data_IF_471249236659
#
_entry.id   IF_471249236659
#
_cell.length_a   1.000
_cell.length_b   1.000
_cell.length_c   1.000
_cell.angle_alpha   90.00
_cell.angle_beta   90.00
_cell.angle_gamma   90.00
#
_symmetry.space_group_name_H-M   'P 1'
#
loop_
_entity.id
_entity.type
_entity.pdbx_description
1 polymer ?
#
# COMPACT_ATOMS: atom_id res chain seq x y z
N UNK A 1 53.98 -16.06 41.54
CA UNK A 1 55.50 -16.86 41.07
C UNK A 1 55.28 -17.93 41.76
N UNK A 2 55.53 -18.65 40.82
CA UNK A 2 56.20 -20.80 41.77
C UNK A 2 56.99 -20.03 42.47
N UNK A 3 57.12 -20.65 43.89
CA UNK A 3 57.91 -20.37 45.07
C UNK A 3 59.90 -20.56 44.38
N UNK A 4 60.50 -18.93 44.91
CA UNK A 4 62.00 -19.36 44.51
C UNK A 4 62.37 -20.78 44.33
N UNK A 5 62.39 -21.91 45.62
CA UNK A 5 62.54 -23.12 45.19
C UNK A 5 62.51 -24.48 44.11
N UNK A 6 61.29 -24.07 43.33
CA UNK A 6 60.45 -24.54 42.06
C UNK A 6 61.28 -24.49 40.78
N UNK A 7 62.45 -23.59 41.07
CA UNK A 7 62.77 -22.86 39.35
C UNK A 7 64.24 -23.97 39.68
N UNK A 8 64.49 -24.24 38.30
CA UNK A 8 65.63 -24.56 37.86
C UNK A 8 67.23 -24.03 38.71
N UNK A 9 68.41 -24.65 38.63
CA UNK A 9 69.31 -24.17 38.43
C UNK A 9 69.74 -22.74 37.15
N UNK A 10 69.27 -22.98 35.97
CA UNK A 10 69.62 -22.55 35.12
C UNK A 10 68.22 -21.08 35.14
N UNK A 11 67.07 -21.47 35.94
CA UNK A 11 66.26 -20.24 35.38
C UNK A 11 67.06 -19.42 36.74
N UNK A 12 67.38 -19.28 37.58
CA UNK A 12 68.31 -18.80 38.94
C UNK A 12 68.94 -18.02 38.43
N UNK A 13 69.83 -18.60 37.61
CA UNK A 13 71.05 -17.63 36.95
C UNK A 13 70.49 -17.28 35.67
N UNK A 14 69.55 -17.34 35.34
CA UNK A 14 69.25 -16.37 34.17
C UNK A 14 68.15 -15.09 35.47
N UNK A 15 67.47 -15.50 36.22
CA UNK A 15 67.22 -14.60 36.59
C UNK A 15 68.40 -13.56 37.66
N UNK A 16 69.22 -13.97 38.54
CA UNK A 16 70.72 -13.42 38.61
C UNK A 16 71.00 -12.56 37.48
N UNK A 17 71.46 -12.42 36.33
CA UNK A 17 71.58 -11.93 35.53
C UNK A 17 70.49 -10.77 34.49
N UNK A 18 69.30 -11.10 34.81
CA UNK A 18 68.08 -10.26 34.78
C UNK A 18 68.29 -9.56 35.54
N UNK A 19 68.45 -9.40 37.16
CA UNK A 19 68.82 -8.68 38.06
C UNK A 19 70.14 -7.61 38.28
N UNK A 20 71.17 -8.15 37.06
CA UNK A 20 72.21 -7.55 37.19
C UNK A 20 71.99 -6.05 36.03
N UNK A 21 71.20 -6.64 35.07
CA UNK A 21 70.93 -5.84 33.86
C UNK A 21 70.11 -4.65 34.30
N UNK A 22 69.34 -4.67 35.23
CA UNK A 22 68.76 -4.19 36.14
C UNK A 22 69.18 -2.71 36.83
N UNK A 23 69.59 -3.39 37.81
CA UNK A 23 70.85 -2.53 38.64
C UNK A 23 71.72 -1.62 38.43
N UNK A 24 72.34 -2.46 36.78
CA UNK A 24 73.93 -2.17 36.50
C UNK A 24 73.16 -1.49 35.28
N UNK A 25 72.33 -1.62 34.90
CA UNK A 25 71.93 -0.56 33.25
C UNK A 25 72.48 -1.31 32.24
N UNK A 26 73.32 -2.74 32.61
CA UNK A 26 74.34 -3.44 31.14
C UNK A 26 73.40 -4.22 30.22
N UNK A 27 73.83 -4.64 29.45
CA UNK A 27 73.26 -5.51 28.38
C UNK A 27 73.11 -7.16 28.94
N UNK A 28 72.11 -8.27 28.59
CA UNK A 28 72.48 -9.32 28.83
C UNK A 28 73.93 -9.47 27.83
N UNK A 29 74.57 -11.03 28.20
CA UNK A 29 75.70 -11.22 27.70
C UNK A 29 75.02 -11.94 26.52
N UNK A 30 76.10 -11.66 25.24
CA UNK A 30 76.11 -12.34 24.30
C UNK A 30 75.48 -13.61 24.23
N UNK A 31 74.21 -13.70 23.14
CA UNK A 31 73.95 -14.89 22.76
C UNK A 31 72.89 -15.60 24.33
N UNK A 32 72.74 -14.53 25.17
CA UNK A 32 71.67 -15.21 26.22
C UNK A 32 70.74 -15.56 25.43
N UNK A 33 69.91 -14.64 24.73
CA UNK A 33 68.65 -14.69 24.08
C UNK A 33 68.50 -15.56 23.11
N UNK A 34 69.93 -15.71 22.30
CA UNK A 34 69.98 -16.82 20.95
C UNK A 34 69.56 -18.35 21.54
N UNK A 35 70.07 -18.74 22.76
CA UNK A 35 70.16 -19.89 23.31
C UNK A 35 68.62 -20.49 23.47
N UNK A 36 67.55 -19.60 23.72
CA UNK A 36 66.18 -19.95 23.96
C UNK A 36 65.51 -19.83 22.23
N UNK A 37 65.83 -18.88 21.21
CA UNK A 37 65.88 -18.72 20.08
C UNK A 37 65.02 -20.07 19.79
N UNK A 38 66.25 -20.87 20.08
CA UNK A 38 66.87 -22.47 19.09
C UNK A 38 66.00 -23.64 20.08
N UNK A 39 64.68 -23.17 21.23
CA UNK A 39 64.48 -23.76 22.08
C UNK A 39 62.92 -24.35 21.42
N UNK A 40 62.42 -26.11 21.03
CA UNK A 40 60.98 -25.81 20.84
C UNK A 40 60.21 -25.91 21.96
N UNK A 41 58.81 -25.32 21.84
CA UNK A 41 58.05 -25.12 23.00
C UNK A 41 58.17 -23.91 24.01
N UNK A 42 58.20 -24.00 25.78
CA UNK A 42 58.54 -23.40 26.63
C UNK A 42 59.75 -22.95 26.52
N UNK A 43 59.88 -21.84 26.99
CA UNK A 43 61.33 -20.75 26.87
C UNK A 43 61.15 -20.39 28.38
N UNK A 44 62.39 -21.71 29.42
CA UNK A 44 62.02 -21.28 30.39
C UNK A 44 62.68 -19.92 30.84
N UNK A 45 63.77 -19.75 30.61
CA UNK A 45 63.82 -18.26 31.11
C UNK A 45 63.66 -17.15 30.76
N UNK A 46 62.58 -17.03 29.31
CA UNK A 46 61.95 -16.16 28.99
C UNK A 46 60.78 -15.90 29.56
N UNK A 47 60.18 -17.17 30.01
CA UNK A 47 58.99 -17.38 30.91
C UNK A 47 59.53 -16.62 32.53
N UNK A 48 59.96 -16.88 33.30
CA UNK A 48 60.13 -16.58 34.69
C UNK A 48 61.12 -15.20 34.43
N UNK A 49 61.63 -14.97 33.68
CA UNK A 49 61.87 -13.56 33.61
C UNK A 49 60.70 -12.72 32.86
N UNK A 50 59.98 -12.86 32.18
CA UNK A 50 58.87 -12.20 31.63
C UNK A 50 57.85 -12.22 33.24
N UNK A 51 58.18 -13.25 33.40
CA UNK A 51 57.13 -13.30 34.99
C UNK A 51 57.54 -12.61 36.41
N UNK A 52 58.81 -12.52 35.77
CA UNK A 52 59.24 -11.44 37.25
C UNK A 52 59.22 -9.81 36.56
N UNK A 53 59.76 -9.99 35.89
CA UNK A 53 59.42 -8.15 35.47
C UNK A 53 57.58 -7.98 35.38
N UNK A 54 56.77 -8.56 35.11
CA UNK A 54 55.08 -8.42 35.41
C UNK A 54 54.84 -8.47 36.48
N UNK A 55 54.91 -9.61 37.62
CA UNK A 55 54.39 -9.71 39.01
C UNK A 55 55.30 -9.05 39.36
N UNK A 56 56.79 -8.43 39.64
CA UNK A 56 57.51 -8.22 40.37
C UNK A 56 57.65 -6.77 40.34
N UNK A 57 58.15 -6.12 39.35
CA UNK A 57 59.03 -4.52 39.05
C UNK A 57 57.67 -4.14 38.52
N UNK A 58 56.63 -4.77 37.69
CA UNK A 58 55.53 -3.82 37.78
C UNK A 58 54.45 -4.07 38.17
N UNK A 59 54.31 -4.90 39.53
CA UNK A 59 53.03 -5.53 40.34
C UNK A 59 51.98 -5.41 39.76
N UNK A 60 51.81 -5.95 38.43
CA UNK A 60 50.69 -6.58 37.57
C UNK A 60 50.93 -8.22 37.72
N UNK A 61 49.48 -8.46 38.43
CA UNK A 61 49.28 -10.02 38.61
C UNK A 61 49.07 -10.72 37.11
N UNK A 62 49.11 -12.00 37.52
CA UNK A 62 48.15 -12.70 35.73
C UNK A 62 46.71 -12.19 36.08
N UNK A 63 46.01 -12.07 37.10
CA UNK A 63 44.17 -11.51 36.66
C UNK A 63 44.33 -10.42 36.08
N UNK A 64 45.20 -9.53 37.05
CA UNK A 64 45.02 -7.63 36.27
C UNK A 64 45.53 -7.66 34.49
N UNK A 65 46.35 -8.11 34.32
CA UNK A 65 46.88 -8.50 33.05
C UNK A 65 45.78 -8.02 31.84
N UNK A 66 44.59 -9.01 31.96
CA UNK A 66 43.38 -8.07 30.78
C UNK A 66 43.17 -6.45 30.98
N UNK A 67 43.24 -5.65 31.60
CA UNK A 67 43.29 -4.48 32.14
C UNK A 67 43.94 -3.72 31.28
N UNK A 68 45.43 -4.39 30.96
CA UNK A 68 46.27 -3.80 29.54
C UNK A 68 46.19 -3.94 28.12
N UNK A 69 46.24 -2.97 26.97
CA UNK A 69 46.06 -3.61 25.77
C UNK A 69 48.05 -4.17 25.78
N UNK A 70 47.93 -4.58 24.94
CA UNK A 70 49.64 -5.82 24.07
C UNK A 70 50.20 -4.54 24.62
N UNK A 71 50.02 -3.15 23.65
CA UNK A 71 50.96 -2.55 23.39
C UNK A 71 51.43 -1.19 24.70
N UNK A 72 50.56 -1.72 25.39
CA UNK A 72 51.04 -1.06 27.09
C UNK A 72 51.79 -1.89 27.66
N UNK A 73 51.49 -3.36 27.79
CA UNK A 73 52.86 -4.52 28.27
C UNK A 73 53.75 -4.65 27.46
N UNK A 74 53.40 -4.76 26.31
CA UNK A 74 55.15 -4.15 25.58
C UNK A 74 55.90 -3.16 25.55
N UNK A 75 55.63 -1.87 25.80
CA UNK A 75 55.95 -0.96 26.32
C UNK A 75 56.70 -0.53 27.82
N UNK A 76 55.87 -1.65 28.61
CA UNK A 76 56.48 -2.16 30.19
C UNK A 76 57.81 -3.21 29.68
N UNK A 77 57.35 -4.15 29.25
CA UNK A 77 58.62 -4.96 29.35
C UNK A 77 60.09 -4.60 28.29
N UNK A 78 60.21 -3.48 27.86
CA UNK A 78 60.66 -2.48 27.05
C UNK A 78 61.69 -1.99 27.82
N UNK A 79 60.76 -0.74 28.68
CA UNK A 79 61.22 -0.15 29.53
C UNK A 79 62.34 -1.16 30.85
N UNK A 80 62.10 -2.29 30.97
CA UNK A 80 62.49 -3.21 31.59
C UNK A 80 63.45 -4.02 31.01
N UNK A 81 63.59 -3.42 29.98
CA UNK A 81 65.28 -3.87 29.18
C UNK A 81 65.23 -4.93 28.40
N UNK A 82 63.80 -5.70 28.40
CA UNK A 82 63.60 -6.95 27.81
C UNK A 82 62.97 -6.65 26.13
N UNK A 83 63.71 -5.96 25.39
CA UNK A 83 63.72 -5.65 24.09
C UNK A 83 64.24 -6.36 23.14
N UNK A 84 65.64 -6.81 23.51
CA UNK A 84 65.88 -8.40 23.06
C UNK A 84 65.42 -9.41 22.92
N UNK A 85 64.66 -9.75 24.17
CA UNK A 85 64.03 -10.59 24.23
C UNK A 85 62.96 -11.04 23.51
N UNK A 86 61.96 -10.02 23.20
CA UNK A 86 60.86 -9.78 22.57
C UNK A 86 60.91 -9.72 20.74
N UNK A 87 62.24 -9.23 20.23
CA UNK A 87 62.91 -9.63 19.37
C UNK A 87 63.41 -10.54 18.95
N UNK A 88 64.47 -11.23 19.49
CA UNK A 88 65.18 -12.29 19.10
C UNK A 88 64.11 -13.47 19.37
N UNK A 89 63.38 -13.77 20.65
CA UNK A 89 63.17 -15.23 20.98
C UNK A 89 61.91 -15.03 20.05
N UNK A 90 60.85 -13.95 20.24
CA UNK A 90 59.61 -14.41 19.92
C UNK A 90 59.27 -13.67 18.67
N UNK A 91 59.97 -13.50 17.93
CA UNK A 91 60.30 -12.07 16.24
C UNK A 91 58.74 -10.95 16.73
N UNK A 92 59.10 -9.99 17.89
CA UNK A 92 57.98 -9.46 18.05
C UNK A 92 56.39 -9.31 18.77
N UNK A 93 56.58 -11.26 18.17
CA UNK A 93 55.16 -11.61 18.65
C UNK A 93 54.78 -11.18 20.23
N UNK A 94 54.18 -10.17 21.02
CA UNK A 94 53.73 -10.04 22.42
C UNK A 94 52.75 -11.14 22.37
N UNK A 95 52.36 -11.78 21.64
CA UNK A 95 51.11 -12.74 22.72
C UNK A 95 51.74 -13.62 22.76
N UNK A 96 52.75 -14.37 21.71
CA UNK A 96 53.81 -15.51 22.21
C UNK A 96 54.30 -15.78 23.29
N UNK A 97 54.95 -13.86 23.67
CA UNK A 97 55.21 -13.75 24.92
C UNK A 97 54.63 -13.97 26.23
N UNK A 98 53.39 -13.71 26.57
CA UNK A 98 52.50 -13.94 26.96
C UNK A 98 51.94 -15.38 27.40
N UNK A 99 51.89 -16.13 26.20
CA UNK A 99 51.62 -17.62 26.03
C UNK A 99 52.61 -18.32 26.95
N UNK A 100 54.19 -17.84 25.92
CA UNK A 100 55.37 -18.80 26.99
C UNK A 100 55.43 -18.12 29.09
N UNK A 101 55.31 -17.27 29.39
CA UNK A 101 55.16 -16.89 30.31
C UNK A 101 53.70 -17.36 31.22
N UNK A 102 52.23 -17.54 30.92
CA UNK A 102 51.12 -17.53 31.00
C UNK A 102 50.12 -19.16 31.04
N UNK A 103 51.60 -20.51 30.45
CA UNK A 103 50.68 -21.28 29.20
C UNK A 103 49.77 -21.99 29.72
N UNK A 104 49.37 -21.86 31.45
CA UNK A 104 48.37 -22.56 31.87
C UNK A 104 47.12 -21.99 32.06
N UNK A 105 47.33 -20.83 31.93
CA UNK A 105 46.02 -18.97 32.19
C UNK A 105 45.65 -18.89 30.69
N UNK A 106 46.44 -19.65 29.79
CA UNK A 106 46.19 -19.63 28.02
C UNK A 106 45.30 -20.98 27.55
N UNK A 107 45.72 -22.31 28.62
CA UNK A 107 44.90 -22.88 28.28
C UNK A 107 43.74 -22.97 29.15
N UNK A 108 43.48 -22.82 30.24
CA UNK A 108 42.60 -22.41 31.19
C UNK A 108 41.52 -21.02 30.65
N UNK A 109 41.65 -20.83 29.52
CA UNK A 109 41.09 -19.54 29.22
C UNK A 109 40.92 -18.34 29.56
N UNK A 110 41.70 -17.97 30.60
CA UNK A 110 41.44 -16.93 31.80
C UNK A 110 41.88 -15.51 31.03
N UNK A 111 43.08 -15.94 30.08
CA UNK A 111 43.32 -14.79 29.39
C UNK A 111 42.75 -14.45 28.03
N UNK A 112 41.61 -14.81 27.43
CA UNK A 112 40.77 -14.93 26.35
C UNK A 112 40.44 -13.94 25.53
N UNK A 113 40.64 -12.35 25.99
CA UNK A 113 40.66 -11.31 25.66
C UNK A 113 42.09 -11.07 24.80
N UNK A 114 43.27 -11.16 25.04
CA UNK A 114 44.62 -11.27 24.17
C UNK A 114 44.73 -12.25 23.37
N UNK A 115 43.94 -13.28 23.36
CA UNK A 115 43.82 -14.08 22.55
C UNK A 115 43.59 -13.70 21.20
N UNK A 116 42.68 -13.15 21.27
CA UNK A 116 41.99 -12.32 19.88
C UNK A 116 42.90 -11.19 19.04
N UNK A 117 43.20 -10.39 20.10
CA UNK A 117 43.79 -8.84 19.75
C UNK A 117 45.12 -8.88 18.60
N UNK A 118 45.77 -9.96 18.14
CA UNK A 118 46.23 -9.58 17.05
C UNK A 118 46.79 -10.54 16.53
N UNK A 119 46.80 -10.51 14.74
CA UNK A 119 47.36 -11.09 14.16
C UNK A 119 48.05 -12.73 13.54
N UNK A 120 46.97 -13.54 14.57
CA UNK A 120 47.77 -15.41 14.15
C UNK A 120 46.60 -16.19 14.54
N UNK A 121 45.29 -15.78 14.66
CA UNK A 121 43.94 -16.74 15.12
C UNK A 121 42.91 -16.92 14.34
N UNK A 122 42.59 -15.86 13.38
CA UNK A 122 40.96 -15.68 12.93
C UNK A 122 41.23 -17.01 11.59
N UNK A 123 42.36 -17.60 11.10
CA UNK A 123 42.53 -19.39 10.97
C UNK A 123 42.05 -20.68 10.81
N UNK A 124 41.77 -20.27 12.44
CA UNK A 124 41.23 -21.04 13.76
C UNK A 124 39.26 -20.78 13.77
N UNK A 125 38.53 -21.93 13.51
CA UNK A 125 37.26 -21.26 13.01
C UNK A 125 36.35 -21.24 14.77
N UNK A 126 37.17 -22.60 15.59
CA UNK A 126 36.78 -22.25 16.99
C UNK A 126 37.08 -21.12 17.48
N UNK A 127 38.35 -20.44 17.82
CA UNK A 127 38.70 -18.81 18.06
C UNK A 127 37.94 -18.01 17.44
N UNK A 128 37.57 -17.82 16.25
CA UNK A 128 36.08 -17.16 15.58
C UNK A 128 34.91 -17.15 16.13
N UNK A 129 34.65 -18.15 16.19
CA UNK A 129 33.55 -18.61 17.21
C UNK A 129 32.96 -18.11 18.71
N UNK A 130 34.20 -18.29 19.16
CA UNK A 130 34.07 -18.15 20.69
C UNK A 130 34.20 -16.43 21.06
N UNK A 131 35.18 -16.32 20.27
CA UNK A 131 35.38 -14.52 20.19
C UNK A 131 34.37 -13.88 20.34
N UNK A 132 33.49 -14.28 18.76
CA UNK A 132 32.16 -13.60 18.47
C UNK A 132 31.18 -13.70 19.36
N UNK A 133 31.13 -15.12 20.00
CA UNK A 133 30.09 -15.42 20.73
C UNK A 133 30.60 -14.87 22.14
N UNK A 134 31.35 -14.32 22.38
CA UNK A 134 32.25 -13.89 24.15
C UNK A 134 31.88 -12.49 23.45
N UNK A 135 32.04 -11.49 22.94
CA UNK A 135 31.91 -10.18 22.35
C UNK A 135 29.99 -9.85 22.63
N UNK A 136 29.12 -10.75 22.09
CA UNK A 136 27.91 -10.98 21.69
C UNK A 136 27.27 -11.17 23.39
N UNK A 137 27.88 -12.03 24.18
CA UNK A 137 27.13 -11.88 25.48
C UNK A 137 27.85 -11.25 25.97
N UNK A 138 29.14 -10.29 26.04
CA UNK A 138 29.49 -8.86 26.92
C UNK A 138 28.97 -7.82 26.59
N UNK A 139 28.05 -7.71 24.96
CA UNK A 139 27.63 -6.63 24.67
C UNK A 139 25.89 -6.86 25.18
N UNK A 140 25.88 -7.55 26.28
CA UNK A 140 24.41 -8.02 26.64
C UNK A 140 23.06 -8.15 25.64
N UNK A 141 23.89 -8.86 24.58
CA UNK A 141 22.67 -9.46 23.47
C UNK A 141 22.19 -10.66 23.65
N UNK A 142 21.19 -10.88 24.72
CA UNK A 142 20.20 -11.95 25.11
C UNK A 142 19.59 -12.95 23.74
N UNK A 143 19.25 -12.54 23.01
CA UNK A 143 18.73 -12.77 21.98
C UNK A 143 19.42 -12.39 20.81
N UNK A 144 19.52 -13.75 20.22
CA UNK A 144 20.37 -13.74 18.57
C UNK A 144 19.36 -13.03 17.43
N UNK A 145 18.33 -13.05 17.28
CA UNK A 145 17.44 -12.17 16.68
C UNK A 145 17.72 -10.80 16.23
N UNK A 146 18.01 -9.99 17.78
CA UNK A 146 18.67 -8.77 17.82
C UNK A 146 19.99 -8.59 17.27
N UNK A 147 21.08 -9.12 17.03
CA UNK A 147 22.46 -9.25 16.15
C UNK A 147 22.30 -8.01 15.46
N UNK A 148 21.60 -8.29 14.18
CA UNK A 148 21.12 -7.46 13.54
C UNK A 148 21.06 -6.29 13.18
N UNK A 149 20.88 -5.50 14.38
CA UNK A 149 20.34 -4.37 14.69
C UNK A 149 21.46 -3.66 14.93
N UNK A 150 22.36 -4.16 15.38
CA UNK A 150 23.23 -3.17 16.13
C UNK A 150 24.58 -2.46 14.84
N UNK A 151 24.96 -1.83 15.35
CA UNK A 151 26.08 -1.14 15.02
C UNK A 151 27.49 -2.43 14.87
N UNK A 152 27.87 -3.31 14.39
CA UNK A 152 29.02 -3.76 14.24
C UNK A 152 30.31 -3.55 14.32
N UNK A 153 30.66 -2.40 13.45
CA UNK A 153 31.92 -1.91 13.13
C UNK A 153 32.42 -1.11 14.50
N UNK A 154 31.29 -0.82 15.48
CA UNK A 154 31.93 0.28 16.51
C UNK A 154 32.18 -0.96 17.71
N UNK A 155 31.24 -2.19 17.31
CA UNK A 155 31.76 -3.81 18.67
C UNK A 155 33.07 -4.41 18.03
N UNK A 156 32.99 -4.46 17.19
CA UNK A 156 34.14 -5.12 16.85
C UNK A 156 35.62 -4.98 16.95
N UNK A 157 35.91 -3.27 16.61
CA UNK A 157 36.71 -2.15 17.09
C UNK A 157 36.68 -2.13 18.99
N UNK A 158 35.91 -1.91 19.09
CA UNK A 158 35.57 -1.83 20.66
C UNK A 158 36.45 -3.13 21.18
N UNK A 159 36.34 -4.17 20.68
CA UNK A 159 36.51 -5.63 21.36
C UNK A 159 37.85 -6.21 20.44
N UNK A 160 39.06 -5.05 19.99
CA UNK A 160 39.83 -5.52 19.19
C UNK A 160 39.69 -6.49 18.11
N UNK A 161 38.48 -6.96 17.86
CA UNK A 161 37.94 -8.32 16.75
C UNK A 161 37.94 -7.72 15.47
N UNK A 162 38.21 -6.47 14.91
CA UNK A 162 37.66 -6.11 13.83
C UNK A 162 38.16 -6.63 12.45
N UNK A 163 39.67 -6.69 12.58
CA UNK A 163 40.35 -7.38 11.45
C UNK A 163 39.44 -9.23 11.13
N UNK A 164 39.25 -10.25 12.17
CA UNK A 164 38.45 -10.76 11.66
C UNK A 164 37.63 -10.53 10.30
N UNK A 165 37.16 -10.06 9.91
CA UNK A 165 36.73 -9.63 8.86
C UNK A 165 37.19 -9.87 7.56
N UNK A 166 38.51 -9.50 7.56
CA UNK A 166 38.86 -9.92 6.15
C UNK A 166 38.78 -11.26 5.74
N UNK A 167 39.06 -12.80 6.61
CA UNK A 167 38.53 -13.63 6.04
C UNK A 167 37.07 -13.55 5.37
N UNK A 168 36.22 -12.88 6.19
CA UNK A 168 34.87 -12.99 5.51
C UNK A 168 34.22 -11.69 4.47
N UNK A 169 35.74 -11.07 3.88
CA UNK A 169 35.83 -10.35 2.60
C UNK A 169 34.82 -8.95 3.22
N UNK A 170 35.18 -8.68 4.17
CA UNK A 170 34.84 -7.48 5.23
C UNK A 170 33.27 -7.28 5.50
N UNK A 171 32.69 -8.40 5.12
CA UNK A 171 30.89 -9.01 5.52
C UNK A 171 30.63 -9.20 6.97
N UNK A 172 30.44 -8.37 7.55
CA UNK A 172 29.89 -8.47 9.10
C UNK A 172 28.49 -10.03 8.59
N UNK A 173 27.82 -10.00 7.74
CA UNK A 173 27.00 -11.08 7.64
C UNK A 173 27.50 -12.28 7.28
N UNK A 174 28.70 -12.37 6.48
CA UNK A 174 29.57 -13.47 6.67
C UNK A 174 29.90 -14.12 7.66
N UNK A 175 30.66 -13.15 8.49
CA UNK A 175 30.87 -13.37 10.04
C UNK A 175 29.65 -14.03 10.81
N UNK A 176 28.90 -13.29 10.89
CA UNK A 176 27.91 -13.57 11.90
C UNK A 176 26.59 -14.98 11.05
N UNK A 177 27.01 -15.51 10.24
CA UNK A 177 26.41 -16.54 9.37
C UNK A 177 26.85 -17.48 9.44
N UNK A 178 28.38 -17.19 9.70
CA UNK A 178 29.48 -18.87 10.23
C UNK A 178 29.36 -18.81 11.85
N UNK A 179 29.25 -18.04 12.24
CA UNK A 179 29.08 -18.45 13.86
C UNK A 179 27.44 -18.54 14.23
N UNK A 180 26.37 -18.19 14.04
CA UNK A 180 25.58 -19.04 13.88
C UNK A 180 24.48 -18.97 12.34
N UNK A 181 24.85 -20.15 11.43
CA UNK A 181 24.48 -20.91 10.69
C UNK A 181 22.99 -20.96 10.65
N UNK A 182 22.52 -20.19 9.44
CA UNK A 182 20.95 -20.20 8.55
C UNK A 182 20.03 -19.33 9.70
N UNK A 183 20.92 -18.48 10.67
CA UNK A 183 19.77 -17.54 11.16
C UNK A 183 19.36 -16.32 10.68
N UNK A 184 20.41 -16.22 9.94
CA UNK A 184 20.05 -14.78 9.78
C UNK A 184 19.96 -14.83 8.24
N UNK A 185 19.58 -13.34 7.63
CA UNK A 185 19.54 -13.21 6.03
C UNK A 185 20.64 -11.84 5.72
N UNK A 186 21.32 -12.00 4.81
CA UNK A 186 21.85 -10.92 4.66
C UNK A 186 20.54 -9.27 4.48
N UNK A 187 20.05 -9.47 4.36
CA UNK A 187 18.82 -8.34 4.50
C UNK A 187 18.54 -7.83 6.18
N UNK A 188 18.82 -8.42 6.95
CA UNK A 188 18.40 -8.34 8.05
C UNK A 188 19.36 -7.33 8.59
N UNK A 189 20.82 -7.01 8.24
CA UNK A 189 21.45 -6.12 8.64
C UNK A 189 21.48 -4.82 7.78
N UNK A 190 22.04 -4.12 8.63
CA UNK A 190 21.71 -2.59 8.12
C UNK A 190 22.98 -2.07 7.42
N UNK A 191 24.06 -3.15 6.37
CA UNK A 191 25.04 -2.51 5.87
C UNK A 191 24.73 -2.44 4.41
N UNK A 192 25.58 -1.85 3.66
CA UNK A 192 25.24 -1.51 2.37
C UNK A 192 25.16 -2.48 1.49
N UNK A 193 26.68 -3.37 1.84
CA UNK A 193 27.18 -4.41 0.75
C UNK A 193 26.15 -5.61 0.35
N UNK A 194 24.64 -5.71 1.07
CA UNK A 194 24.11 -6.53 0.57
C UNK A 194 23.38 -5.92 -0.83
N UNK A 195 23.74 -5.02 -1.03
CA UNK A 195 23.18 -4.51 -2.53
C UNK A 195 24.41 -4.69 -3.60
N UNK A 196 25.53 -4.82 -3.22
CA UNK A 196 26.71 -4.97 -3.91
C UNK A 196 26.88 -6.34 -4.46
N UNK A 197 25.96 -7.47 -4.78
CA UNK A 197 25.98 -8.62 -5.12
C UNK A 197 27.02 -9.13 -6.28
N UNK A 198 27.39 -9.80 -6.42
CA UNK A 198 27.91 -10.21 -8.00
C UNK A 198 26.74 -10.64 -9.13
N UNK A 199 25.58 -11.50 -8.05
CA UNK A 199 24.41 -11.78 -8.90
C UNK A 199 23.10 -10.91 -8.82
N UNK A 200 22.58 -10.10 -9.57
CA UNK A 200 21.47 -9.52 -9.92
C UNK A 200 20.16 -10.18 -9.33
N UNK A 201 19.98 -11.60 -9.14
CA UNK A 201 18.82 -11.81 -8.69
C UNK A 201 19.31 -12.57 -6.82
N UNK A 202 20.26 -12.16 -6.77
CA UNK A 202 20.25 -12.65 -4.94
C UNK A 202 19.99 -11.20 -4.78
N UNK A 203 20.64 -9.56 -5.05
CA UNK A 203 20.09 -8.64 -4.64
C UNK A 203 18.69 -8.23 -4.83
N UNK A 204 17.93 -8.59 -6.04
CA UNK A 204 16.38 -8.51 -6.09
C UNK A 204 15.21 -9.64 -4.88
N UNK A 205 16.28 -10.94 -4.75
CA UNK A 205 16.09 -11.48 -3.45
C UNK A 205 15.50 -10.80 -1.85
N UNK A 206 16.52 -10.46 -1.76
CA UNK A 206 16.85 -9.44 -0.21
C UNK A 206 16.27 -8.28 -0.64
N UNK A 207 16.17 -7.61 -1.47
CA UNK A 207 14.78 -6.24 -1.54
C UNK A 207 14.05 -6.70 -1.64
N UNK A 208 12.84 -7.97 -1.67
CA UNK A 208 12.00 -8.25 -1.78
C UNK A 208 11.66 -8.38 -0.10
N UNK A 209 12.36 -9.43 0.22
CA UNK A 209 12.91 -9.92 1.88
C UNK A 209 12.68 -8.66 3.13
N UNK A 210 13.69 -7.53 2.37
CA UNK A 210 13.18 -6.74 2.87
C UNK A 210 12.16 -5.89 3.15
N UNK A 211 11.56 -5.53 1.88
CA UNK A 211 10.44 -4.74 2.00
C UNK A 211 9.29 -5.94 2.64
N UNK A 212 8.98 -7.03 2.43
CA UNK A 212 8.01 -7.98 2.55
C UNK A 212 7.70 -7.26 4.40
N UNK A 213 9.40 -7.78 4.92
CA UNK A 213 9.49 -7.50 6.38
C UNK A 213 8.77 -6.28 6.68
N UNK A 214 9.59 -5.22 6.16
CA UNK A 214 9.37 -3.56 6.49
C UNK A 214 8.02 -3.81 6.58
N UNK A 215 7.01 -3.93 5.52
CA UNK A 215 5.34 -3.52 4.96
C UNK A 215 4.92 -4.64 6.43
N UNK A 216 5.24 -5.12 6.47
CA UNK A 216 4.64 -6.34 7.50
C UNK A 216 4.89 -5.56 8.72
N UNK A 217 5.85 -5.15 9.62
CA UNK A 217 5.92 -4.87 10.72
C UNK A 217 5.68 -3.18 10.71
N UNK A 218 5.47 -2.52 9.89
CA UNK A 218 4.44 -1.15 9.59
C UNK A 218 3.22 -1.87 9.52
N UNK A 219 2.77 -3.05 8.86
CA UNK A 219 0.93 -3.18 8.77
C UNK A 219 0.97 -1.96 7.59
N UNK A 220 1.51 -1.99 6.40
CA UNK A 220 0.78 -1.53 5.27
C UNK A 220 -0.03 -2.25 4.88
N UNK A 221 -0.53 -1.72 4.69
CA UNK A 221 -2.28 -1.79 3.64
C UNK A 221 -1.64 -2.41 1.82
N UNK A 222 -2.28 -2.96 0.80
CA UNK A 222 -1.77 -2.83 -0.64
C UNK A 222 -2.24 -1.04 -0.81
N UNK A 223 -2.84 -0.85 -0.75
CA UNK A 223 -2.96 0.64 -0.90
C UNK A 223 -2.10 1.38 -0.73
N UNK A 224 -2.18 1.15 0.44
CA UNK A 224 -0.59 2.66 1.00
C UNK A 224 0.24 1.79 0.90
N UNK A 225 0.49 0.49 0.50
CA UNK A 225 2.25 0.26 -0.69
C UNK A 225 2.20 1.26 -1.78
N UNK A 226 0.59 1.08 -2.21
CA UNK A 226 0.86 1.28 -3.93
C UNK A 226 1.18 3.24 -3.69
N UNK A 227 0.70 3.61 -2.38
CA UNK A 227 0.73 4.95 -2.30
C UNK A 227 2.28 5.75 -1.80
N UNK A 228 2.87 4.57 -1.57
CA UNK A 228 4.48 4.58 -0.75
C UNK A 228 5.29 5.51 -2.27
N UNK A 229 5.99 6.68 -1.65
CA UNK A 229 6.30 7.91 -2.61
C UNK A 229 8.31 7.62 -2.41
N UNK A 230 9.70 7.84 -2.62
CA UNK A 230 10.84 8.05 -2.36
C UNK A 230 10.60 8.44 -0.95
N UNK A 231 10.43 9.20 -0.84
CA UNK A 231 10.01 9.94 1.00
C UNK A 231 9.56 8.76 1.66
N UNK A 232 8.84 8.41 1.16
CA UNK A 232 8.17 6.91 2.45
C UNK A 232 9.57 5.91 2.45
N UNK A 233 9.85 5.49 0.90
CA UNK A 233 11.49 4.64 1.18
C UNK A 233 11.95 5.33 2.07
N UNK A 234 12.10 6.34 2.08
CA UNK A 234 13.49 7.05 3.09
C UNK A 234 13.16 6.83 4.43
N UNK A 235 12.05 7.50 4.73
CA UNK A 235 11.11 6.85 6.34
C UNK A 235 11.33 5.63 6.48
N UNK A 236 10.72 4.96 6.17
CA UNK A 236 11.28 3.09 5.83
C UNK A 236 12.54 2.84 6.03
N UNK A 237 13.71 3.28 6.36
CA UNK A 237 15.25 2.54 6.02
C UNK A 237 15.57 2.04 4.47
N UNK A 238 14.08 2.24 3.11
CA UNK A 238 14.47 1.66 2.28
C UNK A 238 15.31 2.18 1.17
N UNK A 239 15.65 3.21 1.55
CA UNK A 239 16.32 4.22 0.28
C UNK A 239 17.46 3.78 -0.04
N UNK A 240 18.50 2.94 0.65
CA UNK A 240 19.78 2.41 0.19
C UNK A 240 19.11 1.24 -0.85
N UNK A 241 18.02 0.37 -0.57
CA UNK A 241 17.65 -0.44 -1.35
C UNK A 241 17.50 -0.06 -2.72
N UNK A 242 16.36 0.91 -2.61
CA UNK A 242 15.90 1.42 -3.94
C UNK A 242 16.80 2.06 -4.97
N UNK A 243 17.91 2.60 -4.31
CA UNK A 243 18.69 3.25 -4.98
C UNK A 243 19.80 2.45 -5.91
N UNK A 244 20.21 1.22 -4.64
CA UNK A 244 21.27 0.56 -5.04
C UNK A 244 20.71 -0.26 -6.31
N UNK A 245 19.07 -1.04 -6.02
CA UNK A 245 18.68 -1.93 -6.91
C UNK A 245 17.36 -1.76 -7.98
N UNK A 246 16.80 -0.32 -7.62
CA UNK A 246 15.58 -0.33 -8.49
C UNK A 246 15.98 1.51 -9.08
N UNK A 247 17.15 1.79 -9.11
CA UNK A 247 18.28 2.97 -9.76
C UNK A 247 17.01 4.22 -8.98
N UNK A 248 16.45 4.10 -7.87
CA UNK A 248 16.23 5.04 -7.16
C UNK A 248 14.36 5.20 -6.99
N UNK A 249 13.53 4.55 -8.21
CA UNK A 249 12.56 4.35 -8.39
C UNK A 249 11.19 3.88 -7.63
N UNK A 250 10.24 4.64 -7.34
CA UNK A 250 9.35 3.65 -6.09
C UNK A 250 7.82 2.57 -6.98
N UNK A 251 8.29 3.19 -8.22
CA UNK A 251 7.22 2.11 -9.36
C UNK A 251 7.92 1.02 -8.76
N UNK A 252 9.07 1.05 -9.75
CA UNK A 252 9.92 -0.77 -10.03
C UNK A 252 9.99 -1.18 -8.82
N UNK A 253 10.14 -0.64 -7.67
CA UNK A 253 10.42 -1.42 -6.30
C UNK A 253 8.59 -2.24 -5.84
N UNK A 254 8.03 -0.98 -6.06
CA UNK A 254 6.09 -1.82 -5.75
C UNK A 254 5.68 -2.95 -7.09
N UNK A 255 6.49 -2.46 -8.05
CA UNK A 255 5.73 -3.67 -9.41
C UNK A 255 6.43 -4.87 -8.58
N UNK A 256 7.77 -5.04 -8.78
CA UNK A 256 8.84 -6.13 -8.08
C UNK A 256 7.91 -6.81 -6.89
N UNK A 257 7.49 -5.93 -6.48
CA UNK A 257 6.87 -6.76 -4.66
C UNK A 257 5.74 -7.30 -5.21
N UNK A 258 4.84 -6.58 -5.75
CA UNK A 258 3.54 -7.11 -6.12
C UNK A 258 3.49 -8.30 -7.01
N UNK A 259 4.73 -8.30 -7.92
CA UNK A 259 4.85 -9.63 -8.84
C UNK A 259 5.35 -11.01 -8.17
N UNK A 260 6.06 -10.68 -7.21
CA UNK A 260 6.33 -11.45 -5.93
C UNK A 260 5.48 -12.55 -4.90
N UNK A 261 4.57 -10.88 -4.84
CA UNK A 261 3.40 -11.80 -4.00
C UNK A 261 2.04 -12.28 -4.73
N UNK A 262 2.13 -12.51 -6.36
CA UNK A 262 1.29 -12.93 -7.15
C UNK A 262 1.19 -14.28 -6.89
N UNK A 263 2.41 -15.46 -6.46
CA UNK A 263 2.18 -16.62 -6.05
C UNK A 263 1.38 -17.03 -4.57
N UNK A 264 1.51 -15.95 -4.11
CA UNK A 264 0.91 -15.83 -3.10
C UNK A 264 -0.48 -16.20 -2.87
N UNK A 265 -1.14 -17.74 -2.29
CA UNK A 265 -2.66 -17.88 -2.27
C UNK A 265 -3.60 -16.91 -1.52
N UNK A 266 -3.01 -16.23 -0.59
CA UNK A 266 -4.04 -15.27 0.14
C UNK A 266 -3.87 -14.29 -0.84
N UNK A 267 -2.55 -13.52 -1.34
CA UNK A 267 -2.84 -12.50 -2.26
C UNK A 267 -3.83 -12.75 -3.11
N UNK A 268 -3.75 -13.73 -3.82
CA UNK A 268 -4.49 -14.08 -5.05
C UNK A 268 -6.00 -13.79 -4.66
N UNK A 269 -6.25 -14.63 -3.31
CA UNK A 269 -7.86 -14.65 -3.49
C UNK A 269 -8.61 -13.28 -2.65
N UNK A 270 -7.68 -12.08 -1.99
CA UNK A 270 -7.86 -10.90 -2.16
C UNK A 270 -7.24 -10.12 -3.47
N UNK A 271 -6.70 -10.36 -4.29
CA UNK A 271 -7.19 -9.58 -5.60
C UNK A 271 -8.34 -10.13 -6.39
N UNK A 272 -8.60 -11.65 -6.27
CA UNK A 272 -10.26 -11.97 -6.48
C UNK A 272 -11.11 -11.19 -5.68
N UNK A 273 -11.22 -11.35 -4.65
CA UNK A 273 -12.27 -10.34 -4.08
C UNK A 273 -12.32 -8.89 -4.45
N UNK A 274 -11.09 -8.26 -4.86
CA UNK A 274 -11.15 -6.98 -5.16
C UNK A 274 -11.67 -7.01 -6.49
N UNK A 275 -11.36 -7.76 -7.40
CA UNK A 275 -11.88 -7.51 -9.05
C UNK A 275 -13.32 -7.94 -8.83
N UNK A 276 -13.87 -8.66 -7.94
CA UNK A 276 -15.23 -8.85 -7.85
C UNK A 276 -15.84 -8.15 -7.17
N UNK A 277 -15.49 -6.78 -6.38
CA UNK A 277 -16.11 -5.57 -5.62
C UNK A 277 -16.08 -4.55 -6.82
N UNK A 278 -15.06 -4.48 -7.70
CA UNK A 278 -14.82 -3.64 -8.70
C UNK A 278 -15.57 -4.18 -9.59
N UNK A 279 -16.21 -5.13 -10.29
CA UNK A 279 -16.92 -5.68 -11.15
C UNK A 279 -18.65 -5.63 -10.40
N UNK A 280 -18.62 -5.68 -8.88
CA UNK A 280 -20.30 -5.30 -8.65
C UNK A 280 -20.21 -4.03 -9.06
N UNK A 281 -19.49 -3.05 -8.40
CA UNK A 281 -19.54 -1.71 -8.04
C UNK A 281 -20.16 -0.91 -9.58
N UNK A 282 -19.50 -1.69 -10.83
CA UNK A 282 -19.43 -1.26 -11.75
C UNK A 282 -21.05 -1.55 -12.68
N UNK A 283 -21.17 -3.18 -12.31
CA UNK A 283 -22.53 -3.38 -12.91
C UNK A 283 -23.43 -2.51 -12.39
N UNK A 284 -23.59 -2.36 -10.96
CA UNK A 284 -23.94 -1.29 -9.80
C UNK A 284 -24.47 -0.16 -10.84
N UNK A 285 -23.52 0.52 -11.10
CA UNK A 285 -23.39 1.74 -11.88
C UNK A 285 -23.78 1.70 -13.03
N UNK A 286 -23.87 0.82 -14.16
CA UNK A 286 -24.45 0.23 -15.05
C UNK A 286 -26.24 0.17 -15.28
N UNK A 287 -26.28 -0.57 -14.01
CA UNK A 287 -27.93 -0.54 -13.40
C UNK A 287 -28.34 0.61 -13.01
N UNK A 288 -27.81 1.70 -12.23
CA UNK A 288 -28.23 2.41 -11.64
C UNK A 288 -28.40 4.20 -12.83
N UNK A 289 -27.47 4.04 -13.97
CA UNK A 289 -28.00 4.80 -15.16
C UNK A 289 -29.32 4.27 -15.94
N UNK A 290 -28.75 2.84 -16.29
CA UNK A 290 -29.98 2.64 -16.67
C UNK A 290 -31.49 3.00 -15.96
N UNK A 291 -31.33 2.74 -14.85
CA UNK A 291 -32.77 3.12 -13.98
C UNK A 291 -33.46 4.70 -14.11
N UNK A 292 -32.01 5.42 -13.74
CA UNK A 292 -31.81 7.21 -14.38
C UNK A 292 -32.45 7.29 -15.38
N UNK A 293 -32.50 6.80 -16.95
CA UNK A 293 -32.78 7.07 -18.21
C UNK A 293 -34.41 6.69 -17.97
N UNK A 294 -34.85 5.78 -17.52
CA UNK A 294 -36.04 4.57 -17.27
C UNK A 294 -37.32 5.64 -16.45
N UNK A 295 -36.47 6.18 -15.44
CA UNK A 295 -37.48 6.49 -13.94
C UNK A 295 -37.93 8.32 -14.30
N UNK A 296 -39.09 8.20 -13.33
CA UNK A 296 -39.57 9.51 -13.52
C UNK A 296 -39.96 9.91 -12.23
N UNK A 297 -39.01 10.80 -11.45
CA UNK A 297 -38.87 11.05 -10.02
C UNK A 297 -38.20 9.40 -9.74
N UNK A 298 -39.04 9.24 -8.96
CA UNK A 298 -38.84 7.78 -7.51
C UNK A 298 -39.19 6.50 -8.65
N UNK A 299 -40.52 6.82 -9.21
CA UNK A 299 -40.60 5.51 -9.66
C UNK A 299 -40.48 5.20 -11.05
N UNK A 300 -40.53 3.88 -11.08
CA UNK A 300 -40.52 3.38 -12.47
C UNK A 300 -41.65 2.30 -13.27
N UNK A 301 -42.17 3.41 -14.15
CA UNK A 301 -43.36 3.07 -14.37
C UNK A 301 -43.47 1.95 -16.27
N UNK A 302 -44.34 1.45 -16.12
CA UNK A 302 -44.49 0.38 -17.59
C UNK A 302 -43.34 -0.21 -18.15
N UNK A 303 -42.41 -0.51 -17.43
CA UNK A 303 -40.87 -1.37 -17.60
C UNK A 303 -41.21 -2.55 -19.08
N UNK A 304 -42.70 -3.16 -19.12
CA UNK A 304 -42.13 -3.68 -19.64
C UNK A 304 -42.46 -3.38 -21.72
N UNK A 305 -43.19 -2.14 -21.92
CA UNK A 305 -43.37 -1.43 -23.11
C UNK A 305 -41.81 -1.04 -23.27
N UNK A 306 -40.42 -0.75 -22.25
CA UNK A 306 -39.56 -0.61 -22.73
C UNK A 306 -38.56 -2.01 -22.66
N UNK A 307 -38.86 -2.69 -23.93
CA UNK A 307 -38.17 -3.85 -24.12
C UNK A 307 -36.85 -3.88 -23.37
N UNK A 308 -36.31 -3.14 -23.67
CA UNK A 308 -34.42 -2.82 -24.02
C UNK A 308 -33.86 -3.03 -22.61
N UNK A 309 -34.79 -1.86 -21.16
CA UNK A 309 -34.28 -1.99 -20.01
C UNK A 309 -35.01 -2.57 -19.66
N UNK A 310 -36.35 -3.35 -19.86
CA UNK A 310 -36.48 -4.59 -19.07
C UNK A 310 -35.97 -5.91 -19.26
N UNK A 311 -35.36 -6.47 -20.60
CA UNK A 311 -34.55 -7.17 -20.95
C UNK A 311 -33.34 -7.36 -19.99
N UNK A 312 -32.69 -5.80 -20.12
CA UNK A 312 -31.68 -5.70 -19.41
C UNK A 312 -31.78 -5.75 -17.86
N UNK A 313 -32.59 -5.44 -17.50
CA UNK A 313 -32.81 -5.61 -15.59
C UNK A 313 -33.21 -7.11 -15.42
N UNK A 314 -33.99 -7.34 -16.44
CA UNK A 314 -33.82 -9.17 -15.77
C UNK A 314 -32.83 -10.32 -15.72
N UNK A 315 -31.75 -9.38 -17.01
CA UNK A 315 -30.89 -10.21 -16.65
C UNK A 315 -29.85 -10.32 -15.38
N UNK A 316 -29.71 -9.02 -15.09
CA UNK A 316 -29.73 -8.53 -13.71
C UNK A 316 -29.69 -8.89 -12.61
N UNK A 317 -30.90 -9.14 -12.81
CA UNK A 317 -31.74 -9.85 -11.31
C UNK A 317 -31.62 -11.79 -11.33
N UNK A 318 -32.02 -11.58 -12.57
CA UNK A 318 -31.81 -13.36 -12.34
C UNK A 318 -30.30 -14.04 -11.97
N UNK A 319 -29.09 -13.16 -12.28
CA UNK A 319 -27.87 -12.92 -12.24
C UNK A 319 -27.50 -13.15 -10.66
N UNK A 320 -28.41 -12.00 -10.27
CA UNK A 320 -28.30 -11.96 -8.62
C UNK A 320 -29.57 -12.58 -7.82
N UNK A 321 -30.56 -13.84 -8.37
CA UNK A 321 -31.13 -14.22 -7.78
C UNK A 321 -32.16 -13.56 -7.59
N UNK A 322 -32.81 -12.49 -7.52
CA UNK A 322 -34.04 -11.61 -7.50
C UNK A 322 -34.80 -11.16 -8.43
N UNK A 323 -36.06 -11.05 -8.09
CA UNK A 323 -37.25 -10.47 -9.02
C UNK A 323 -36.46 -8.89 -8.84
N UNK A 324 -36.83 -8.35 -10.37
CA UNK A 324 -36.99 -7.35 -11.38
C UNK A 324 -37.31 -6.35 -10.25
N UNK A 325 -38.47 -6.31 -9.34
CA UNK A 325 -38.54 -4.95 -8.47
C UNK A 325 -37.75 -5.23 -7.02
N UNK A 326 -37.16 -6.06 -6.42
CA UNK A 326 -36.15 -6.09 -5.63
C UNK A 326 -35.08 -5.34 -6.42
N UNK A 327 -34.41 -5.91 -7.37
CA UNK A 327 -33.78 -5.36 -8.08
C UNK A 327 -33.29 -3.62 -7.71
N UNK A 328 -34.94 -3.46 -8.49
CA UNK A 328 -35.32 -1.69 -8.67
C UNK A 328 -35.03 -1.08 -6.75
N UNK A 329 -35.72 -1.88 -6.12
CA UNK A 329 -35.52 -1.27 -4.26
C UNK A 329 -34.34 -0.74 -4.26
N UNK A 330 -33.47 -1.67 -4.24
CA UNK A 330 -31.78 -1.67 -4.28
C UNK A 330 -31.10 -0.42 -4.45
N UNK A 331 -31.67 0.16 -5.23
CA UNK A 331 -30.99 1.50 -6.07
C UNK A 331 -31.82 2.81 -5.16
N UNK A 332 -32.88 2.29 -4.45
CA UNK A 332 -34.03 3.47 -4.34
C UNK A 332 -35.26 4.19 -4.98
N UNK A 333 -35.37 3.00 -5.73
CA UNK A 333 -36.49 2.99 -6.48
C UNK A 333 -38.00 2.42 -6.68
N UNK A 334 -39.04 3.01 -7.10
CA UNK A 334 -40.30 1.95 -6.36
C UNK A 334 -40.43 2.06 -7.81
N UNK A 335 -40.97 0.38 -8.58
CA UNK A 335 -41.53 -0.19 -9.62
C UNK A 335 -43.26 -0.35 -9.69
N UNK A 336 -43.95 0.55 -10.16
CA UNK A 336 -45.40 0.52 -10.45
C UNK A 336 -45.97 0.22 -11.32
N UNK A 337 -46.87 -1.02 -11.04
CA UNK A 337 -47.15 -1.38 -12.36
C UNK A 337 -48.94 -0.64 -12.60
N UNK A 338 -48.79 -0.25 -13.99
CA UNK A 338 -49.80 0.16 -14.61
C UNK A 338 -51.58 0.03 -13.63
N UNK A 339 -51.80 -1.41 -13.67
CA UNK A 339 -52.30 -1.89 -12.65
C UNK A 339 -52.39 -1.39 -11.42
N UNK A 340 -51.79 -1.33 -10.37
CA UNK A 340 -51.76 -0.86 -9.32
C UNK A 340 -51.90 0.49 -8.92
N UNK A 341 -51.31 1.48 -9.79
CA UNK A 341 -51.36 2.78 -9.93
C UNK A 341 -53.13 3.06 -9.72
N UNK A 342 -54.01 2.13 -10.80
CA UNK A 342 -55.36 2.52 -10.87
C UNK A 342 -55.98 2.33 -10.01
N UNK A 343 -55.62 1.69 -8.94
CA UNK A 343 -56.94 1.12 -8.14
C UNK A 343 -56.72 2.66 -6.43
N UNK A 344 -55.88 3.46 -6.59
CA UNK A 344 -55.75 4.75 -5.86
C UNK A 344 -56.47 6.12 -6.42
N UNK A 345 -56.25 6.06 -7.73
CA UNK A 345 -56.92 7.45 -8.40
C UNK A 345 -58.27 7.54 -8.00
N UNK A 346 -58.86 8.53 -8.09
CA UNK A 346 -60.06 9.36 -8.23
C UNK A 346 -60.55 10.01 -9.20
N UNK A 347 -61.50 9.06 -10.04
CA UNK A 347 -61.48 9.28 -11.25
C UNK A 347 -62.22 11.10 -11.41
N UNK A 348 -62.99 11.59 -9.93
CA UNK A 348 -63.30 13.59 -9.93
C UNK A 348 -61.96 14.37 -9.84
N UNK A 349 -61.08 13.87 -8.78
CA UNK A 349 -59.94 14.82 -8.74
C UNK A 349 -58.97 15.09 -10.27
N UNK A 350 -58.93 13.55 -10.45
CA UNK A 350 -58.38 13.77 -12.62
C UNK A 350 -59.38 15.06 -12.86
N UNK A 351 -60.56 14.75 -13.09
CA UNK A 351 -61.44 15.52 -13.93
C UNK A 351 -61.28 17.02 -13.34
N UNK A 352 -61.36 17.41 -12.36
CA UNK A 352 -60.90 18.78 -11.44
C UNK A 352 -59.82 19.23 -11.92
N UNK A 353 -58.70 18.50 -11.72
CA UNK A 353 -57.39 19.19 -12.24
C UNK A 353 -57.04 19.37 -13.67
N UNK A 354 -58.40 18.30 -14.76
CA UNK A 354 -58.34 19.05 -16.19
C UNK A 354 -58.99 19.60 -16.46
N UNK A 355 -60.05 20.49 -15.91
CA UNK A 355 -60.81 21.76 -16.05
C UNK A 355 -59.82 22.95 -15.82
N UNK A 356 -58.51 22.83 -14.56
CA UNK A 356 -57.97 23.69 -14.43
C UNK A 356 -56.72 23.58 -15.56
N UNK A 357 -57.13 22.89 -16.93
CA UNK A 357 -55.95 23.01 -17.86
C UNK A 357 -54.78 22.21 -17.30
N UNK A 358 -54.75 21.44 -16.36
CA UNK A 358 -53.12 20.52 -16.17
C UNK A 358 -53.19 20.02 -17.16
N UNK A 359 -51.97 19.02 -18.16
CA UNK A 359 -51.74 18.23 -18.57
C UNK A 359 -51.37 16.42 -18.32
N UNK A 360 -51.63 15.85 -18.37
CA UNK A 360 -51.68 14.49 -18.04
C UNK A 360 -50.36 14.17 -17.44
N UNK A 361 -49.03 15.03 -18.10
CA UNK A 361 -48.08 15.02 -17.24
C UNK A 361 -48.09 15.78 -15.70
N UNK A 362 -48.25 17.11 -15.88
CA UNK A 362 -48.22 17.70 -14.55
C UNK A 362 -49.69 17.03 -13.30
N UNK A 363 -50.79 16.45 -14.07
CA UNK A 363 -51.59 15.82 -12.89
C UNK A 363 -50.68 14.43 -12.84
N UNK A 364 -50.13 13.57 -13.14
CA UNK A 364 -49.50 12.12 -13.17
C UNK A 364 -48.41 12.98 -11.76
N UNK A 365 -47.76 13.87 -11.90
CA UNK A 365 -46.77 14.23 -11.02
C UNK A 365 -47.70 14.85 -9.82
N UNK A 366 -48.61 15.42 -10.07
CA UNK A 366 -49.75 15.66 -9.18
C UNK A 366 -50.18 14.88 -7.80
N UNK A 367 -49.99 13.61 -8.07
CA UNK A 367 -51.18 12.17 -7.81
C UNK A 367 -50.90 11.69 -7.88
N UNK A 368 -49.27 11.52 -7.87
CA UNK A 368 -47.64 10.36 -7.83
C UNK A 368 -48.16 8.90 -8.48
N UNK A 369 -48.54 9.71 -10.31
CA UNK A 369 -49.22 8.55 -11.00
C UNK A 369 -48.38 8.95 -12.02
N UNK A 370 -48.57 8.20 -13.23
CA UNK A 370 -48.45 7.79 -14.43
C UNK A 370 -49.07 8.53 -15.55
N UNK A 371 -48.73 9.70 -16.73
CA UNK A 371 -49.61 10.19 -17.34
C UNK A 371 -50.67 9.17 -18.49
N UNK A 372 -49.74 7.68 -18.30
CA UNK A 372 -50.60 6.77 -19.41
C UNK A 372 -52.11 6.12 -18.59
N UNK A 373 -52.14 5.96 -17.50
CA UNK A 373 -53.07 5.43 -16.08
C UNK A 373 -53.69 6.86 -16.46
N UNK A 374 -53.62 8.15 -16.15
CA UNK A 374 -54.50 9.54 -16.22
C UNK A 374 -55.00 9.09 -17.39
N UNK A 375 -54.67 9.01 -18.74
CA UNK A 375 -55.29 8.97 -19.87
C UNK A 375 -56.24 7.68 -20.53
N UNK A 376 -55.95 6.43 -19.58
CA UNK A 376 -56.52 5.59 -19.83
C UNK A 376 -58.00 5.52 -18.56
N UNK A 377 -58.24 6.39 -17.28
CA UNK A 377 -59.01 6.64 -16.63
C UNK A 377 -59.73 7.55 -17.30
N UNK A 378 -59.31 8.26 -17.95
CA UNK A 378 -60.17 9.33 -18.67
C UNK A 378 -60.65 8.66 -19.61
N UNK A 379 -60.30 7.63 -20.83
CA UNK A 379 -61.03 7.21 -21.73
C UNK A 379 -62.10 5.96 -21.15
N UNK A 380 -61.82 5.39 -19.89
CA UNK A 380 -62.97 4.73 -19.36
C UNK A 380 -64.29 4.89 -18.75
N UNK A 381 -63.74 6.44 -17.70
CA UNK A 381 -64.68 7.14 -16.96
C UNK A 381 -65.38 8.25 -17.65
N UNK A 382 -64.62 9.26 -18.42
CA UNK A 382 -65.44 10.27 -19.58
C UNK A 382 -65.35 10.17 -20.79
N UNK A 383 -65.14 9.00 -21.28
CA UNK A 383 -65.21 8.45 -22.79
C UNK A 383 -64.14 8.80 -23.78
N UNK A 384 -62.93 9.61 -22.61
CA UNK A 384 -61.60 10.40 -23.41
C UNK A 384 -61.48 11.64 -22.73
N UNK A 385 -60.51 12.54 -23.62
CA UNK A 385 -60.10 13.75 -22.67
C UNK A 385 -61.22 15.06 -22.20
N UNK A 386 -61.21 15.23 -20.55
CA UNK A 386 -62.17 15.88 -20.38
C UNK A 386 -62.67 17.28 -20.84
N UNK A 387 -61.62 17.95 -21.45
CA UNK A 387 -61.90 19.21 -22.26
C UNK A 387 -62.31 18.95 -23.35
N UNK A 388 -62.70 17.90 -23.50
CA UNK A 388 -63.56 17.61 -24.81
C UNK A 388 -65.17 17.66 -25.15
N UNK A 389 -66.18 18.44 -25.44
CA UNK A 389 -66.89 18.00 -25.27
C UNK A 389 -67.77 17.32 -25.96
N UNK A 390 -68.87 16.88 -25.49
CA UNK A 390 -69.30 15.56 -25.44
C UNK A 390 -71.41 16.05 -25.54
N UNK A 391 -72.24 15.22 -26.00
CA UNK A 391 -71.77 14.66 -27.59
C UNK A 391 -70.94 15.85 -28.80
N UNK A 392 -69.85 14.88 -29.23
CA UNK A 392 -69.04 15.17 -30.06
C UNK A 392 -69.85 15.99 -31.58
N UNK A 393 -70.89 15.20 -31.80
CA UNK A 393 -71.66 15.14 -32.89
C UNK A 393 -71.94 16.36 -33.04
N UNK A 394 -72.47 17.38 -31.76
CA UNK A 394 -73.31 18.53 -31.64
C UNK A 394 -72.51 19.72 -31.67
N UNK A 395 -70.79 19.43 -32.10
CA UNK A 395 -69.84 20.48 -31.80
C UNK A 395 -69.06 20.11 -33.20
N UNK A 396 -68.23 21.34 -33.56
CA UNK A 396 -67.29 21.36 -34.73
C UNK A 396 -65.97 22.37 -34.54
N UNK A 397 -65.23 21.82 -34.95
CA UNK A 397 -64.27 22.73 -35.42
C UNK A 397 -63.79 23.90 -35.64
N UNK A 398 -63.18 24.89 -35.76
CA UNK A 398 -63.06 26.28 -35.64
C UNK A 398 -62.25 25.89 -37.49
N UNK A 399 -61.29 24.71 -37.22
CA UNK A 399 -60.72 24.51 -38.67
C UNK A 399 -61.86 24.14 -39.60
N UNK A 400 -63.10 22.90 -39.01
CA UNK A 400 -63.53 22.75 -39.99
C UNK A 400 -64.51 23.79 -40.55
N UNK A 401 -64.98 24.48 -39.54
CA UNK A 401 -65.75 25.54 -40.08
C UNK A 401 -65.15 26.85 -41.48
N UNK A 402 -63.83 26.89 -40.99
CA UNK A 402 -63.43 27.34 -41.95
C UNK A 402 -63.19 26.87 -43.08
N UNK A 403 -63.16 25.91 -43.48
CA UNK A 403 -62.80 24.32 -44.19
C UNK A 403 -64.17 24.67 -45.10
N UNK A 404 -65.72 24.29 -44.01
CA UNK A 404 -66.79 24.24 -44.68
C UNK A 404 -67.24 25.46 -45.41
N UNK A 405 -67.25 26.62 -44.72
CA UNK A 405 -67.54 27.82 -45.01
C UNK A 405 -67.01 29.13 -45.37
N UNK A 406 -66.03 28.36 -45.94
CA UNK A 406 -64.94 29.36 -46.07
C UNK A 406 -64.77 30.94 -45.42
N UNK A 407 -64.61 30.94 -44.09
CA UNK A 407 -64.94 31.98 -43.19
C UNK A 407 -63.27 31.78 -42.69
N UNK A 408 -62.64 33.13 -42.43
CA UNK A 408 -61.24 33.38 -41.94
C UNK A 408 -61.72 32.93 -40.21
N UNK A 409 -60.47 32.66 -39.31
CA UNK A 409 -60.42 32.25 -37.78
C UNK A 409 -61.06 33.68 -37.32
N UNK A 410 -60.67 34.55 -37.60
CA UNK A 410 -60.25 36.20 -37.10
C UNK A 410 -62.16 36.39 -36.72
N UNK A 411 -62.57 36.43 -38.10
CA UNK A 411 -64.40 36.55 -38.03
C UNK A 411 -65.03 35.59 -37.31
N UNK A 412 -64.93 34.16 -37.38
CA UNK A 412 -65.53 33.36 -36.30
C UNK A 412 -64.71 33.55 -35.11
N UNK A 413 -64.07 33.89 -34.30
CA UNK A 413 -63.62 34.28 -33.47
C UNK A 413 -64.49 35.54 -32.91
N UNK A 414 -64.77 36.69 -33.69
CA UNK A 414 -65.55 38.06 -33.45
C UNK A 414 -66.76 37.32 -33.15
N UNK A 415 -67.22 36.24 -34.04
CA UNK A 415 -68.74 36.45 -33.82
C UNK A 415 -69.26 35.54 -32.57
N UNK A 416 -67.92 34.60 -31.88
CA UNK A 416 -68.38 33.73 -31.11
C UNK A 416 -68.04 34.60 -29.90
N UNK A 417 -67.35 35.58 -29.80
CA UNK A 417 -66.94 36.89 -28.58
C UNK A 417 -68.46 37.43 -28.39
N UNK A 418 -69.16 38.03 -29.93
CA UNK A 418 -69.72 39.10 -29.64
C UNK A 418 -71.30 38.08 -28.79
N UNK A 419 -71.49 37.16 -29.17
CA UNK A 419 -72.47 36.22 -29.13
C UNK A 419 -72.36 35.71 -27.94
N UNK A 420 -71.40 35.53 -27.09
CA UNK A 420 -70.90 34.55 -25.51
C UNK A 420 -71.34 32.96 -26.14
N UNK A 421 -70.32 32.38 -27.28
CA UNK A 421 -71.04 31.12 -27.60
C UNK A 421 -70.75 30.57 -26.52
N UNK A 422 -71.26 29.20 -26.74
CA UNK A 422 -70.44 27.99 -26.25
C UNK A 422 -69.10 27.54 -26.62
N UNK A 423 -67.84 27.38 -25.78
CA UNK A 423 -66.54 27.80 -26.35
C UNK A 423 -65.64 27.06 -25.23
N UNK A 424 -65.32 26.09 -26.46
CA UNK A 424 -64.59 24.61 -25.37
C UNK A 424 -62.73 24.35 -25.97
N UNK A 425 -62.04 24.68 -25.29
CA UNK A 425 -60.61 24.55 -25.52
C UNK A 425 -59.51 23.76 -25.19
N UNK A 426 -59.38 22.87 -26.29
CA UNK A 426 -58.71 21.35 -26.11
C UNK A 426 -56.78 22.42 -26.53
N UNK A 427 -55.76 21.08 -26.17
CA UNK A 427 -54.44 22.20 -26.62
C UNK A 427 -54.01 21.94 -28.27
N UNK A 428 -54.98 21.63 -28.79
CA UNK A 428 -54.81 21.22 -30.64
C UNK A 428 -55.83 21.98 -31.38
N UNK A 429 -57.47 21.54 -30.64
CA UNK A 429 -58.56 22.15 -31.14
C UNK A 429 -59.52 23.10 -30.21
N UNK A 430 -60.30 23.87 -30.68
CA UNK A 430 -61.32 24.90 -30.20
C UNK A 430 -62.87 24.36 -30.66
N UNK A 431 -63.57 23.87 -30.04
CA UNK A 431 -64.68 23.39 -30.32
C UNK A 431 -65.82 24.21 -30.20
N UNK A 432 -67.08 24.20 -31.05
CA UNK A 432 -68.05 25.00 -31.15
C UNK A 432 -69.01 24.14 -31.31
N UNK A 433 -70.25 24.56 -30.51
CA UNK A 433 -71.58 24.38 -30.40
C UNK A 433 -72.02 24.50 -32.38
N UNK A 434 -72.46 23.33 -32.63
CA UNK A 434 -72.74 23.59 -34.29
C UNK A 434 -74.35 24.23 -34.05
N UNK A 435 -75.07 24.25 -33.17
CA UNK A 435 -76.36 24.79 -32.86
C UNK A 435 -76.33 26.22 -32.94
N UNK A 436 -74.96 26.80 -32.00
CA UNK A 436 -74.94 28.23 -32.21
C UNK A 436 -74.10 28.81 -33.16
N UNK A 437 -73.05 28.40 -33.78
CA UNK A 437 -72.04 28.73 -34.74
C UNK A 437 -72.59 28.83 -36.24
N UNK A 438 -73.38 27.73 -36.78
CA UNK A 438 -73.62 27.38 -38.23
C UNK A 438 -74.64 28.71 -38.69
N UNK A 439 -75.70 28.77 -37.70
CA UNK A 439 -76.73 29.85 -38.14
C UNK A 439 -75.63 31.13 -38.29
N UNK A 440 -75.20 31.16 -37.24
CA UNK A 440 -74.51 33.22 -36.93
C UNK A 440 -73.83 32.72 -38.33
N UNK A 441 -72.80 32.26 -38.90
CA UNK A 441 -72.12 32.13 -39.87
C UNK A 441 -73.10 32.15 -41.49
N UNK A 442 -73.84 31.48 -41.36
CA UNK A 442 -74.82 31.53 -42.31
C UNK A 442 -75.21 32.78 -42.59
N UNK A 443 -75.71 33.33 -41.29
CA UNK A 443 -76.25 34.97 -41.34
C UNK A 443 -75.06 36.12 -41.76
N UNK A 444 -74.02 35.60 -41.13
CA UNK A 444 -72.89 36.41 -41.72
C UNK A 444 -72.19 36.88 -43.10
N UNK A 445 -72.41 35.36 -43.80
CA UNK A 445 -72.17 35.64 -45.32
C UNK A 445 -73.43 35.81 -46.11
N UNK A 446 -74.36 36.23 -45.90
CA UNK A 446 -75.48 36.42 -46.48
C UNK A 446 -75.81 38.31 -46.04
N UNK A 447 -75.07 38.96 -44.95
CA UNK A 447 -75.40 40.21 -44.57
C UNK A 447 -74.30 41.00 -44.88
N UNK A 448 -72.87 40.24 -44.79
CA UNK A 448 -71.62 40.86 -45.20
C UNK A 448 -70.95 41.42 -46.53
N UNK A 449 -71.46 42.31 -46.92
CA UNK A 449 -70.93 42.76 -48.28
C UNK A 449 -69.59 42.81 -48.49
N UNK A 450 -68.88 43.21 -47.74
CA UNK A 450 -66.69 42.44 -47.58
C UNK A 450 -66.96 41.14 -48.08
N UNK A 451 -67.55 39.91 -47.10
CA UNK A 451 -67.66 38.51 -47.62
C UNK A 451 -67.89 38.26 -48.88
N UNK A 452 -69.32 38.55 -49.30
CA UNK A 452 -70.05 38.70 -51.17
C UNK A 452 -68.67 39.57 -52.15
N UNK A 453 -67.81 40.18 -52.40
CA UNK A 453 -67.05 40.87 -52.41
C UNK A 453 -65.63 40.24 -52.78
N UNK A 454 -65.45 39.56 -51.39
CA UNK A 454 -64.27 38.94 -51.40
C UNK A 454 -64.49 37.13 -52.67
N UNK A 455 -65.77 36.86 -51.89
CA UNK A 455 -65.83 35.13 -52.77
C UNK A 455 -65.94 35.65 -54.31
N UNK A 456 -66.54 36.71 -54.46
CA UNK A 456 -66.68 37.26 -56.38
C UNK A 456 -65.03 37.34 -56.99
N UNK A 457 -64.65 37.77 -56.03
CA UNK A 457 -62.75 38.08 -56.71
C UNK A 457 -62.03 36.35 -56.66
N UNK A 458 -62.73 35.33 -55.66
CA UNK A 458 -61.68 34.35 -55.95
C UNK A 458 -62.56 33.45 -56.50
N UNK A 459 -64.03 33.72 -57.59
CA UNK A 459 -64.66 33.02 -58.59
C UNK A 459 -64.42 33.46 -59.94
N UNK A 460 -64.05 34.87 -59.94
CA UNK A 460 -63.71 35.59 -61.34
C UNK A 460 -62.33 35.14 -61.83
N UNK A 461 -61.87 34.41 -61.07
CA UNK A 461 -60.04 34.42 -61.79
C UNK A 461 -59.51 32.66 -61.57
N UNK A 462 -60.90 32.14 -62.04
CA UNK A 462 -60.49 30.41 -62.64
C UNK A 462 -60.89 30.21 -63.55
#
# INVERSE_FOLDING_TARGET
>A
MKKLFDLSREQLKALAEYKDVIETGRFFKRNFWQNEKNMDGIRPNSQIITRYCLEVLENISCTDLPSYNLKQIKDMLVKNRLSGMIQTVFDNDLLSVLKNAYPEEFKKRQLTEWMWSSHGIWDNDEYVIEAVQYMVLKEGIRRVDMIPKYDWKKRLLKYNIYNVLSRFNWSVYNLFNFVYPGRFHPSDFRYRTKWKTNSKKEALDNSYRLMDKTFNENRLSREQILLLSRSDFKRYGLISMLLSVFDGDPLKAKEFYFYKTLNNSENLNLLKNEIRIQEEQFENNLILNRLKEAATGKFIYNLHTNHSTYSFLKRYAKKRNMTIRNLIAQFGYIYKTAKEDHAVLDPKEIWELRKKRYTYVEIAKKLNSNPTSISLICKREFGGDPLIPRPIDNYITIQEVMDTYHVDHKTIMKLVSENNLENHLTIRNRYLKKSEIIPLIINYKKSSLQHQALITRYHSGA
#
